data_IF_500950396136
#
_entry.id   IF_500950396136
#
_cell.length_a   1.000
_cell.length_b   1.000
_cell.length_c   1.000
_cell.angle_alpha   90.00
_cell.angle_beta   90.00
_cell.angle_gamma   90.00
#
_symmetry.space_group_name_H-M   'P 1'
#
loop_
_entity.id
_entity.type
_entity.pdbx_description
1 polymer ?
#
# COMPACT_ATOMS: atom_id res chain seq x y z
N UNK A 1 -25.60 -33.01 35.92
CA UNK A 1 -26.01 -32.36 35.12
C UNK A 1 -24.47 -31.51 34.37
N UNK A 2 -23.38 -32.11 33.96
CA UNK A 2 -22.42 -31.27 34.07
C UNK A 2 -21.78 -30.98 32.76
N UNK A 3 -21.85 -29.52 32.07
CA UNK A 3 -21.51 -29.31 30.79
C UNK A 3 -19.89 -29.11 30.62
N UNK A 4 -19.14 -29.91 30.39
CA UNK A 4 -18.00 -30.00 29.74
C UNK A 4 -17.76 -29.04 28.94
N UNK A 5 -17.60 -27.78 28.78
CA UNK A 5 -17.63 -26.62 27.36
C UNK A 5 -15.66 -27.04 26.91
N UNK A 6 -15.66 -28.29 25.67
CA UNK A 6 -14.40 -27.92 24.92
C UNK A 6 -13.88 -26.98 24.60
N UNK A 7 -12.59 -26.14 24.60
CA UNK A 7 -11.90 -25.43 23.74
C UNK A 7 -11.18 -25.92 22.93
N UNK A 8 -11.63 -26.25 21.65
CA UNK A 8 -11.43 -26.46 20.32
C UNK A 8 -9.68 -25.79 20.26
N UNK A 9 -8.69 -26.53 20.38
CA UNK A 9 -7.27 -26.30 19.94
C UNK A 9 -7.10 -25.82 18.73
N UNK A 10 -7.07 -24.40 18.25
CA UNK A 10 -6.29 -24.37 16.93
C UNK A 10 -4.73 -24.39 17.27
N UNK A 11 -4.70 -25.48 16.00
CA UNK A 11 -3.16 -26.11 15.92
C UNK A 11 -2.85 -24.34 15.27
N UNK A 12 -1.99 -23.96 15.65
CA UNK A 12 -1.24 -23.22 13.96
C UNK A 12 0.37 -23.35 14.74
N UNK A 13 1.03 -23.41 13.24
CA UNK A 13 2.71 -24.19 13.11
C UNK A 13 3.55 -23.64 13.90
N UNK A 14 4.64 -24.34 14.53
CA UNK A 14 6.21 -23.99 14.55
C UNK A 14 6.36 -23.12 13.24
N UNK A 15 7.15 -21.74 13.60
CA UNK A 15 7.76 -20.80 12.43
C UNK A 15 9.36 -21.75 12.95
N UNK A 16 9.95 -22.37 11.71
CA UNK A 16 11.15 -22.46 11.81
C UNK A 16 12.15 -21.14 11.47
N UNK A 17 13.00 -20.53 11.48
CA UNK A 17 13.46 -19.70 10.84
C UNK A 17 14.26 -19.93 9.39
N UNK A 18 13.05 -19.09 8.23
CA UNK A 18 13.11 -19.27 7.16
C UNK A 18 14.96 -18.47 7.01
N UNK A 19 15.77 -19.06 7.15
CA UNK A 19 17.22 -18.27 6.41
C UNK A 19 16.88 -18.69 4.73
N UNK A 20 16.99 -17.62 4.15
CA UNK A 20 17.25 -17.50 2.13
C UNK A 20 16.05 -18.40 1.90
N UNK A 21 14.78 -17.82 1.16
CA UNK A 21 14.65 -18.19 -0.19
C UNK A 21 13.90 -16.71 -0.89
N UNK A 22 14.36 -17.04 -2.16
CA UNK A 22 14.27 -15.55 -2.87
C UNK A 22 13.41 -16.13 -3.76
N UNK A 23 12.30 -16.62 -3.72
CA UNK A 23 10.32 -16.42 -4.01
C UNK A 23 9.44 -15.79 -3.61
N UNK A 24 8.53 -15.05 -4.21
CA UNK A 24 7.12 -14.49 -3.59
C UNK A 24 7.77 -12.96 -4.07
N UNK A 25 8.11 -12.41 -5.11
CA UNK A 25 7.97 -11.51 -5.77
C UNK A 25 6.57 -10.94 -6.48
N UNK A 26 5.49 -11.26 -5.92
CA UNK A 26 3.69 -10.82 -6.55
C UNK A 26 4.16 -9.82 -8.13
N UNK A 27 3.49 -10.31 -8.51
CA UNK A 27 3.67 -9.48 -10.03
C UNK A 27 3.04 -8.54 -10.21
N UNK A 28 3.22 -7.17 -9.85
CA UNK A 28 2.82 -6.18 -10.20
C UNK A 28 3.44 -4.58 -10.52
N UNK A 29 4.93 -5.04 -10.47
CA UNK A 29 6.08 -3.95 -10.76
C UNK A 29 6.28 -4.33 -12.32
N UNK A 30 5.94 -5.08 -12.98
CA UNK A 30 6.23 -5.13 -14.58
C UNK A 30 5.72 -4.33 -15.50
N UNK A 31 5.58 -3.26 -15.35
CA UNK A 31 4.98 -2.28 -16.26
C UNK A 31 5.74 -0.49 -15.78
N UNK A 32 6.86 -0.61 -15.43
CA UNK A 32 7.83 0.46 -15.30
C UNK A 32 9.32 -0.13 -15.64
N UNK A 33 9.66 0.58 -16.44
CA UNK A 33 11.42 0.30 -16.77
C UNK A 33 11.56 -0.83 -18.34
N UNK A 34 10.57 -0.45 -19.06
CA UNK A 34 11.54 -0.38 -20.50
C UNK A 34 12.29 1.01 -20.30
N UNK A 35 13.56 0.97 -20.09
CA UNK A 35 14.88 1.57 -21.19
C UNK A 35 15.80 1.48 -20.75
N UNK A 36 16.97 1.12 -21.42
CA UNK A 36 18.89 1.26 -21.39
C UNK A 36 19.04 -0.66 -21.50
N UNK A 37 19.14 -0.67 -22.99
CA UNK A 37 19.92 -1.80 -23.75
C UNK A 37 20.82 -2.21 -22.82
N UNK A 38 20.94 -3.58 -23.36
CA UNK A 38 22.17 -4.54 -22.98
C UNK A 38 23.23 -4.08 -24.03
N UNK A 39 24.50 -4.01 -23.10
CA UNK A 39 25.30 -4.29 -24.53
C UNK A 39 27.04 -4.96 -23.76
N UNK A 40 27.74 -5.73 -24.12
CA UNK A 40 28.44 -6.46 -24.00
C UNK A 40 29.33 -7.24 -22.46
N UNK A 41 28.82 -8.47 -22.52
CA UNK A 41 29.63 -9.43 -22.22
C UNK A 41 31.56 -9.55 -21.59
N UNK A 42 31.74 -9.25 -20.61
CA UNK A 42 33.22 -9.15 -20.68
C UNK A 42 33.65 -10.75 -19.34
N UNK A 43 34.39 -11.61 -19.35
CA UNK A 43 35.18 -12.12 -18.67
C UNK A 43 35.24 -11.75 -17.30
N UNK A 44 35.20 -12.44 -16.24
CA UNK A 44 36.12 -12.97 -15.25
C UNK A 44 35.84 -13.89 -14.42
N UNK A 45 35.91 -15.37 -14.52
CA UNK A 45 35.69 -16.20 -12.92
C UNK A 45 37.34 -16.22 -12.48
N UNK A 46 37.24 -15.47 -10.97
CA UNK A 46 37.92 -15.09 -10.03
C UNK A 46 37.83 -16.20 -8.89
N UNK A 47 38.24 -17.44 -8.84
CA UNK A 47 38.09 -17.51 -7.39
C UNK A 47 38.36 -16.72 -6.56
N UNK A 48 38.33 -16.15 -5.72
CA UNK A 48 39.13 -15.36 -4.07
C UNK A 48 38.29 -16.31 -2.91
N UNK A 49 39.56 -16.33 -1.93
CA UNK A 49 39.41 -17.53 -1.32
C UNK A 49 38.52 -16.45 0.58
N UNK A 50 38.51 -16.87 0.98
CA UNK A 50 37.40 -16.81 2.37
C UNK A 50 38.74 -15.66 3.20
N UNK A 51 38.15 -13.84 2.72
CA UNK A 51 39.11 -13.40 3.72
C UNK A 51 37.40 -12.73 4.87
N UNK A 52 37.70 -13.13 6.00
CA UNK A 52 36.85 -12.55 7.11
C UNK A 52 37.66 -11.27 7.55
N UNK A 53 36.72 -10.07 6.92
CA UNK A 53 36.93 -8.91 7.48
C UNK A 53 36.30 -8.98 8.56
N UNK A 54 37.24 -8.72 9.44
CA UNK A 54 36.83 -7.73 11.29
C UNK A 54 36.27 -6.91 10.61
N UNK A 55 35.21 -5.74 10.21
CA UNK A 55 34.47 -4.29 10.30
C UNK A 55 34.75 -3.60 11.58
N UNK A 56 35.81 -2.92 11.76
CA UNK A 56 35.29 -2.26 13.19
C UNK A 56 34.56 -1.24 12.89
N UNK A 57 33.41 -1.43 13.42
CA UNK A 57 32.19 -0.51 13.46
C UNK A 57 32.21 0.40 14.26
N UNK A 58 33.52 0.91 14.77
CA UNK A 58 33.59 2.19 15.75
C UNK A 58 34.08 3.01 14.90
N UNK A 59 34.16 3.32 13.51
CA UNK A 59 34.32 3.98 12.33
C UNK A 59 33.06 4.36 11.41
N UNK A 60 32.41 3.55 11.20
CA UNK A 60 30.71 3.73 10.57
C UNK A 60 29.84 4.57 11.24
N UNK A 61 29.77 4.43 12.76
CA UNK A 61 28.56 4.71 13.39
C UNK A 61 28.74 6.22 13.93
N UNK A 62 27.60 6.97 13.85
CA UNK A 62 27.68 8.37 14.09
C UNK A 62 27.77 8.27 15.65
N UNK A 63 28.74 9.53 16.25
CA UNK A 63 29.02 9.71 17.56
C UNK A 63 27.89 9.62 18.93
N UNK A 64 26.11 9.29 18.55
CA UNK A 64 25.70 8.87 19.44
C UNK A 64 25.48 7.89 19.95
N UNK A 65 26.15 6.77 19.33
CA UNK A 65 26.14 5.64 19.15
C UNK A 65 27.12 4.69 20.23
N UNK A 66 26.88 5.11 21.89
CA UNK A 66 27.90 4.86 22.33
C UNK A 66 27.72 3.05 22.71
N UNK A 67 28.72 2.21 21.92
CA UNK A 67 28.69 1.15 22.66
C UNK A 67 29.12 1.06 24.04
N UNK A 68 28.40 1.07 25.10
CA UNK A 68 28.42 1.41 26.52
C UNK A 68 28.17 0.20 26.93
N UNK A 69 29.66 -1.01 27.41
CA UNK A 69 28.87 -2.56 27.91
C UNK A 69 28.77 -1.95 29.73
N UNK A 70 27.25 -1.31 29.54
CA UNK A 70 26.51 -1.10 31.20
C UNK A 70 26.06 -2.37 31.78
N UNK A 71 26.81 -2.82 32.45
CA UNK A 71 26.51 -3.67 33.51
C UNK A 71 24.79 -3.70 33.80
N UNK A 72 24.21 -5.13 33.41
CA UNK A 72 22.98 -5.05 33.74
C UNK A 72 22.58 -5.16 35.43
N UNK A 73 22.09 -3.86 35.20
CA UNK A 73 21.23 -3.47 36.53
C UNK A 73 19.59 -3.72 35.93
N UNK A 74 19.50 -4.97 36.46
CA UNK A 74 17.81 -5.33 36.66
C UNK A 74 17.28 -4.30 37.28
N UNK A 75 16.98 -3.29 36.51
CA UNK A 75 15.43 -2.65 36.71
C UNK A 75 14.44 -3.96 36.67
N UNK A 76 13.89 -4.59 38.01
CA UNK A 76 12.81 -4.89 38.87
C UNK A 76 11.42 -3.87 38.35
N UNK A 77 11.03 -4.04 36.97
CA UNK A 77 10.51 -2.47 36.63
C UNK A 77 9.17 -3.51 37.31
N UNK A 78 8.91 -2.51 38.77
CA UNK A 78 7.62 -3.02 39.67
C UNK A 78 6.35 -1.61 39.23
N UNK A 79 5.81 -2.03 37.89
CA UNK A 79 5.21 -1.18 37.02
C UNK A 79 3.75 -2.25 36.54
N UNK A 80 2.87 -2.58 37.60
CA UNK A 80 1.64 -2.74 36.71
C UNK A 80 1.25 -4.02 36.04
N UNK A 81 2.41 -4.39 35.48
CA UNK A 81 2.08 -5.42 34.32
C UNK A 81 2.04 -6.85 34.95
N UNK A 82 0.82 -7.76 34.71
CA UNK A 82 0.37 -8.63 34.51
C UNK A 82 1.80 -9.07 34.17
N UNK A 83 2.54 -10.18 35.29
CA UNK A 83 3.80 -11.46 34.48
C UNK A 83 3.12 -12.30 33.78
N UNK A 84 3.31 -12.61 32.22
CA UNK A 84 3.23 -12.88 31.21
C UNK A 84 3.82 -14.07 31.24
N UNK A 85 3.95 -15.62 31.47
CA UNK A 85 4.32 -17.05 31.39
C UNK A 85 4.93 -17.22 30.00
N UNK A 86 5.90 -17.78 29.95
CA UNK A 86 6.41 -18.65 28.89
C UNK A 86 5.63 -20.15 28.60
N UNK A 87 5.74 -20.95 27.59
CA UNK A 87 5.54 -22.15 27.40
C UNK A 87 6.26 -22.82 28.49
N UNK A 88 7.75 -21.85 29.21
CA UNK A 88 8.51 -22.87 30.24
C UNK A 88 7.78 -23.33 31.49
N UNK A 89 6.92 -22.28 31.90
CA UNK A 89 6.80 -21.66 32.97
C UNK A 89 7.55 -20.48 33.68
N UNK A 90 8.43 -19.92 32.85
CA UNK A 90 8.98 -19.07 32.81
C UNK A 90 8.18 -17.59 32.81
N UNK A 91 8.68 -16.67 33.54
CA UNK A 91 8.42 -15.11 33.11
C UNK A 91 8.84 -14.55 32.30
N UNK A 92 8.13 -14.04 30.98
CA UNK A 92 8.67 -13.81 30.10
C UNK A 92 8.81 -12.34 29.51
N UNK A 93 9.79 -12.09 29.60
CA UNK A 93 10.92 -10.93 29.64
C UNK A 93 10.13 -9.67 29.00
N UNK A 94 9.67 -8.53 28.71
CA UNK A 94 9.55 -7.55 27.85
C UNK A 94 10.80 -6.95 26.98
N UNK A 95 10.76 -7.13 25.63
CA UNK A 95 12.29 -7.02 24.71
C UNK A 95 11.61 -5.94 23.76
N UNK A 96 12.72 -5.28 23.08
CA UNK A 96 11.93 -4.06 22.05
C UNK A 96 12.85 -4.95 20.60
N UNK A 97 11.88 -5.17 19.18
CA UNK A 97 12.47 -5.73 18.11
C UNK A 97 13.19 -4.38 17.73
N UNK A 98 14.26 -4.83 17.15
CA UNK A 98 15.49 -3.59 16.46
C UNK A 98 15.51 -4.46 15.13
N UNK A 99 14.59 -4.86 14.07
CA UNK A 99 14.38 -5.16 13.08
C UNK A 99 13.65 -3.71 12.15
N UNK A 100 14.26 -4.14 10.80
CA UNK A 100 13.69 -3.15 10.20
C UNK A 100 12.23 -2.58 9.84
N UNK A 101 11.77 -4.08 9.93
CA UNK A 101 10.28 -4.16 9.39
C UNK A 101 9.79 -3.52 10.84
N UNK A 102 10.20 -3.94 11.76
CA UNK A 102 9.23 -3.63 13.57
C UNK A 102 10.36 -2.95 14.49
N UNK A 103 11.08 -1.19 14.12
CA UNK A 103 12.05 -0.82 15.25
C UNK A 103 10.96 -0.04 16.17
N UNK A 104 11.52 -0.61 17.20
CA UNK A 104 11.06 -0.09 18.72
C UNK A 104 9.86 -0.38 19.14
N UNK A 105 9.04 -1.81 18.26
CA UNK A 105 8.02 -2.58 18.73
C UNK A 105 8.43 -3.25 19.80
N UNK A 106 7.48 -3.31 21.09
CA UNK A 106 7.88 -4.35 22.34
C UNK A 106 7.10 -5.28 22.15
N UNK A 107 8.16 -6.89 22.64
CA UNK A 107 7.23 -7.76 22.65
C UNK A 107 7.21 -8.68 23.72
N UNK A 108 7.04 -9.90 24.69
CA UNK A 108 7.41 -10.76 25.55
C UNK A 108 7.85 -11.60 25.29
N UNK A 109 8.78 -12.22 25.03
CA UNK A 109 9.86 -13.48 24.42
C UNK A 109 9.90 -14.36 25.67
N UNK A 110 10.42 -15.62 24.97
CA UNK A 110 10.77 -16.45 26.14
C UNK A 110 12.10 -16.22 26.91
N UNK A 111 12.35 -16.01 28.46
CA UNK A 111 13.96 -15.93 28.90
C UNK A 111 14.85 -16.33 28.69
N UNK A 112 14.89 -17.78 28.24
CA UNK A 112 16.03 -18.95 27.31
C UNK A 112 15.71 -18.76 25.76
N UNK A 113 15.27 -17.86 25.10
CA UNK A 113 16.03 -17.25 24.12
C UNK A 113 17.24 -16.40 24.07
N UNK A 114 18.18 -16.99 24.00
CA UNK A 114 19.78 -16.39 24.36
C UNK A 114 20.58 -17.27 23.20
N UNK A 115 21.48 -16.69 22.80
CA UNK A 115 22.64 -17.96 21.84
C UNK A 115 23.48 -18.36 22.91
N UNK A 116 22.98 -17.82 24.40
CA UNK A 116 24.25 -18.69 25.26
C UNK A 116 23.60 -18.86 26.33
N UNK A 117 22.00 -19.76 26.03
CA UNK A 117 21.98 -20.44 26.89
C UNK A 117 21.67 -21.63 26.23
N UNK A 118 22.42 -22.75 26.67
CA UNK A 118 22.17 -24.31 26.35
C UNK A 118 20.96 -24.92 26.89
N UNK A 119 20.09 -23.90 26.79
CA UNK A 119 18.59 -24.60 27.30
C UNK A 119 17.58 -24.40 26.24
N UNK A 120 17.00 -25.55 26.45
CA UNK A 120 15.96 -25.65 24.80
C UNK A 120 15.13 -24.49 25.04
N UNK A 121 14.71 -23.43 23.93
CA UNK A 121 13.88 -22.22 24.49
C UNK A 121 12.63 -22.91 23.80
N UNK A 122 11.47 -22.51 24.37
CA UNK A 122 9.82 -23.23 24.09
C UNK A 122 9.42 -22.06 23.14
N UNK A 123 10.15 -21.07 22.21
CA UNK A 123 9.84 -20.33 21.52
C UNK A 123 9.04 -19.22 21.14
N UNK A 124 8.09 -19.02 22.72
CA UNK A 124 7.32 -18.33 23.05
C UNK A 124 7.54 -16.73 22.69
N UNK A 125 6.59 -16.07 21.54
CA UNK A 125 6.09 -14.92 21.59
C UNK A 125 5.03 -14.52 21.42
N UNK A 126 5.00 -13.16 21.87
CA UNK A 126 3.74 -12.13 22.03
C UNK A 126 3.71 -10.87 22.08
N UNK A 127 3.34 -9.87 20.87
CA UNK A 127 3.34 -8.57 20.99
C UNK A 127 2.74 -8.23 22.40
N UNK A 128 3.45 -6.80 22.59
CA UNK A 128 3.04 -6.12 23.51
C UNK A 128 2.34 -4.90 22.70
N UNK A 129 1.02 -4.64 22.88
CA UNK A 129 0.57 -3.76 22.29
C UNK A 129 -0.38 -2.69 24.10
N UNK A 130 0.29 -1.62 24.18
CA UNK A 130 -0.40 -1.31 25.26
C UNK A 130 -1.93 -0.88 25.15
N UNK A 131 -2.29 -1.02 26.38
CA UNK A 131 -4.22 -0.69 25.88
C UNK A 131 -3.81 1.04 25.70
N UNK A 132 -5.02 1.08 24.40
CA UNK A 132 -5.58 2.70 24.14
C UNK A 132 -5.59 3.28 24.95
N UNK A 133 -5.53 4.34 25.40
CA UNK A 133 -5.77 5.26 25.81
C UNK A 133 -7.49 5.33 26.29
N UNK A 134 -7.77 5.58 27.16
CA UNK A 134 -9.70 5.76 27.23
C UNK A 134 -9.97 7.05 25.91
N UNK A 135 -9.57 8.16 25.85
CA UNK A 135 -9.61 8.83 25.10
C UNK A 135 -9.55 8.53 23.34
N UNK A 136 -8.70 7.50 23.74
CA UNK A 136 -8.34 6.26 21.80
C UNK A 136 -9.24 4.89 21.79
N UNK A 137 -10.14 4.98 23.00
CA UNK A 137 -11.20 3.95 23.07
C UNK A 137 -12.53 4.77 22.13
N UNK A 138 -12.69 5.63 22.62
CA UNK A 138 -13.84 7.01 22.58
C UNK A 138 -13.44 7.19 21.25
N UNK A 139 -12.40 7.90 20.84
CA UNK A 139 -12.19 8.52 19.41
C UNK A 139 -12.42 7.41 18.65
N UNK A 140 -11.91 6.28 18.67
CA UNK A 140 -11.39 5.47 17.13
C UNK A 140 -12.99 5.11 16.37
N UNK A 141 -14.21 4.54 17.32
CA UNK A 141 -15.04 4.44 16.58
C UNK A 141 -15.93 5.19 16.12
N UNK A 142 -15.35 6.49 16.17
CA UNK A 142 -16.33 7.84 15.23
C UNK A 142 -15.15 8.10 14.24
N UNK A 143 -13.68 7.81 14.46
CA UNK A 143 -12.78 7.83 13.43
C UNK A 143 -13.16 7.21 12.20
N UNK A 144 -13.34 5.77 12.76
CA UNK A 144 -14.02 4.40 11.33
C UNK A 144 -14.96 4.97 10.95
N UNK A 145 -16.00 5.73 11.70
CA UNK A 145 -17.62 5.81 10.98
C UNK A 145 -16.97 7.01 10.13
N UNK A 146 -16.34 7.68 10.83
CA UNK A 146 -15.88 8.92 9.44
C UNK A 146 -15.45 8.80 8.22
N UNK A 147 -14.30 7.66 8.14
CA UNK A 147 -13.35 6.77 7.11
C UNK A 147 -14.57 6.19 6.14
N UNK A 148 -15.19 5.48 6.65
CA UNK A 148 -16.42 4.93 5.56
C UNK A 148 -17.54 5.99 5.18
N UNK A 149 -17.54 7.04 5.86
CA UNK A 149 -18.70 8.13 5.20
C UNK A 149 -17.79 8.90 4.26
N UNK A 150 -16.71 9.49 4.10
CA UNK A 150 -15.56 10.09 3.36
C UNK A 150 -15.61 8.87 2.55
N UNK A 151 -15.50 7.23 2.33
CA UNK A 151 -15.20 6.34 1.56
C UNK A 151 -16.09 6.66 0.75
N UNK A 152 -17.76 6.16 1.19
CA UNK A 152 -18.76 6.18 0.06
C UNK A 152 -19.15 7.93 -0.74
N UNK A 153 -18.80 9.02 0.15
CA UNK A 153 -18.98 10.13 -0.61
C UNK A 153 -17.68 10.37 -1.80
N UNK A 154 -17.06 9.46 -1.20
CA UNK A 154 -15.71 9.51 -2.73
C UNK A 154 -16.19 9.30 -3.80
N UNK A 155 -16.98 7.78 -3.61
CA UNK A 155 -16.74 6.72 -4.67
C UNK A 155 -18.70 7.81 -5.33
N UNK A 156 -19.53 8.31 -4.51
CA UNK A 156 -20.78 9.21 -5.42
C UNK A 156 -19.95 9.77 -6.09
N UNK A 157 -19.05 10.98 -5.60
CA UNK A 157 -18.41 11.91 -6.52
C UNK A 157 -17.55 11.32 -7.86
N UNK A 158 -16.95 10.14 -7.58
CA UNK A 158 -16.26 9.72 -8.87
C UNK A 158 -17.50 9.25 -9.64
N UNK A 159 -18.95 8.63 -8.94
CA UNK A 159 -19.59 8.07 -10.29
C UNK A 159 -20.31 9.54 -10.84
N UNK A 160 -20.57 10.81 -10.30
CA UNK A 160 -21.54 11.83 -11.00
C UNK A 160 -19.85 12.58 -11.64
N UNK A 161 -18.66 12.61 -11.48
CA UNK A 161 -17.57 13.08 -12.14
C UNK A 161 -17.76 11.92 -13.56
N UNK A 162 -17.95 10.76 -13.49
CA UNK A 162 -18.03 9.88 -14.82
C UNK A 162 -19.21 10.05 -15.76
N UNK A 163 -20.49 10.49 -14.83
CA UNK A 163 -21.63 11.16 -15.55
C UNK A 163 -21.49 12.24 -16.36
N UNK A 164 -20.56 13.40 -15.68
CA UNK A 164 -20.82 14.76 -16.11
C UNK A 164 -19.74 14.56 -17.15
N UNK A 165 -18.34 13.84 -17.40
CA UNK A 165 -17.46 13.83 -18.24
C UNK A 165 -18.33 13.28 -19.44
N UNK A 166 -19.26 12.69 -19.76
CA UNK A 166 -19.92 11.59 -20.73
C UNK A 166 -20.80 12.64 -21.22
N UNK A 167 -21.69 13.74 -20.26
CA UNK A 167 -22.83 14.62 -20.66
C UNK A 167 -21.87 15.81 -21.35
N UNK A 168 -20.46 15.43 -20.99
CA UNK A 168 -19.97 17.13 -21.71
C UNK A 168 -19.63 16.76 -23.25
N UNK A 169 -19.48 15.31 -22.99
CA UNK A 169 -18.81 14.85 -24.53
C UNK A 169 -19.54 14.76 -25.20
N UNK A 170 -21.50 14.67 -24.91
CA UNK A 170 -22.13 14.17 -25.74
C UNK A 170 -22.74 15.71 -25.89
N UNK A 171 -22.57 16.85 -24.94
CA UNK A 171 -23.06 18.54 -25.96
C UNK A 171 -21.90 18.25 -26.50
N UNK A 172 -20.64 18.19 -26.37
CA UNK A 172 -19.75 18.71 -27.46
C UNK A 172 -19.57 18.42 -28.81
N UNK A 173 -20.53 17.18 -29.05
CA UNK A 173 -20.53 16.50 -30.48
C UNK A 173 -21.92 16.94 -30.55
N UNK A 174 -23.16 17.10 -30.37
CA UNK A 174 -24.11 17.77 -30.62
C UNK A 174 -23.86 19.32 -31.07
N UNK A 175 -22.98 20.25 -30.31
CA UNK A 175 -23.12 21.12 -30.57
C UNK A 175 -22.12 21.52 -31.92
N UNK A 176 -21.48 20.39 -32.10
CA UNK A 176 -20.84 20.15 -33.66
C UNK A 176 -21.44 19.72 -34.64
N UNK A 177 -22.25 18.95 -34.14
CA UNK A 177 -23.62 18.50 -35.60
C UNK A 177 -24.23 19.46 -35.71
N UNK A 178 -25.01 20.50 -34.48
CA UNK A 178 -25.72 21.69 -35.02
C UNK A 178 -25.17 22.88 -35.82
N UNK A 179 -23.62 23.35 -35.25
CA UNK A 179 -22.77 23.76 -36.49
C UNK A 179 -22.29 23.35 -37.66
N UNK A 180 -22.40 22.17 -38.08
CA UNK A 180 -22.35 21.47 -39.33
C UNK A 180 -23.62 21.79 -40.60
N UNK A 181 -24.99 21.10 -39.53
CA UNK A 181 -26.55 21.48 -40.20
C UNK A 181 -26.80 23.13 -40.15
N UNK A 182 -25.85 23.94 -39.65
CA UNK A 182 -26.35 25.43 -39.90
C UNK A 182 -25.47 25.55 -41.12
N UNK A 183 -24.20 25.28 -41.10
CA UNK A 183 -23.67 25.81 -42.13
C UNK A 183 -24.51 25.41 -43.25
N UNK A 184 -24.68 24.09 -43.62
CA UNK A 184 -25.81 23.36 -44.29
C UNK A 184 -26.67 23.91 -45.19
N UNK A 185 -27.76 24.21 -43.93
CA UNK A 185 -28.81 25.03 -44.23
C UNK A 185 -28.50 26.39 -45.14
N UNK A 186 -27.34 27.02 -44.73
CA UNK A 186 -27.03 28.38 -44.93
C UNK A 186 -27.02 28.15 -46.37
N UNK A 187 -25.81 26.99 -46.48
CA UNK A 187 -25.75 26.89 -48.38
C UNK A 187 -27.09 26.54 -49.49
N UNK A 188 -28.32 25.69 -48.25
CA UNK A 188 -28.94 25.34 -48.88
C UNK A 188 -30.02 26.33 -49.42
N UNK A 189 -30.24 27.27 -48.00
CA UNK A 189 -31.23 28.27 -48.66
C UNK A 189 -30.90 29.24 -49.67
N UNK A 190 -29.29 29.58 -49.70
CA UNK A 190 -28.67 30.19 -50.74
C UNK A 190 -28.71 29.67 -52.72
N UNK A 191 -28.27 28.66 -52.35
CA UNK A 191 -28.70 27.75 -53.62
C UNK A 191 -30.29 27.38 -54.09
N UNK A 192 -31.07 27.58 -53.34
CA UNK A 192 -32.54 28.03 -53.25
C UNK A 192 -32.83 29.30 -53.90
N UNK A 193 -32.28 29.98 -52.96
CA UNK A 193 -32.70 31.50 -53.65
C UNK A 193 -31.93 31.59 -55.11
N UNK A 194 -30.75 31.05 -55.62
CA UNK A 194 -30.38 31.41 -56.89
C UNK A 194 -31.22 30.85 -57.78
N UNK A 195 -31.79 29.37 -57.95
CA UNK A 195 -32.14 28.49 -58.32
C UNK A 195 -33.94 29.68 -58.26
N UNK A 196 -33.98 30.61 -58.07
CA UNK A 196 -35.25 30.83 -57.93
C UNK A 196 -35.17 32.17 -58.61
N UNK A 197 -34.06 32.57 -58.45
CA UNK A 197 -33.51 33.70 -59.42
C UNK A 197 -33.48 33.50 -60.75
N UNK A 198 -33.22 32.36 -60.90
CA UNK A 198 -32.64 31.98 -62.38
C UNK A 198 -33.92 31.51 -62.80
N UNK A 199 -35.03 30.91 -62.93
CA UNK A 199 -35.97 29.84 -63.34
C UNK A 199 -36.72 31.88 -63.43
N UNK A 200 -36.96 32.40 -62.49
CA UNK A 200 -37.43 34.01 -62.59
C UNK A 200 -37.41 34.92 -63.79
N UNK A 201 -35.60 34.72 -63.95
CA UNK A 201 -35.07 35.27 -65.04
C UNK A 201 -35.25 34.73 -66.57
N UNK A 202 -35.65 33.15 -66.45
CA UNK A 202 -36.03 32.43 -67.98
C UNK A 202 -37.66 32.55 -68.23
N UNK A 203 -38.44 32.66 -66.93
CA UNK A 203 -40.12 33.33 -67.53
C UNK A 203 -40.32 34.27 -68.08
N UNK A 204 -39.29 35.58 -67.40
CA UNK A 204 -39.32 36.64 -68.17
C UNK A 204 -39.16 36.59 -69.58
N UNK A 205 -37.78 35.96 -69.65
CA UNK A 205 -37.23 35.71 -71.25
C UNK A 205 -38.40 35.34 -72.02
N UNK A 206 -38.91 34.04 -71.80
CA UNK A 206 -39.99 33.27 -72.61
C UNK A 206 -41.30 33.99 -72.66
N UNK A 207 -41.61 35.12 -72.13
CA UNK A 207 -42.87 35.87 -72.21
C UNK A 207 -42.67 37.21 -72.74
N UNK A 208 -41.41 37.40 -73.14
CA UNK A 208 -40.89 38.65 -73.88
C UNK A 208 -40.70 38.53 -75.44
N UNK A 209 -41.09 37.20 -75.66
CA UNK A 209 -40.56 36.65 -77.17
C UNK A 209 -41.79 36.27 -77.59
#
# INVERSE_FOLDING_TARGET
MEEKGGLLRRERAPMVPLIFSPAILDAEERKQVHYLSWDSLFLFRIRVPSLSYNIDLSKVLPKWVTIGSRSSSSVTASGGHRSVLCHCGLVAPLKMALTGFNPGRRFFGCAKWSEKSNQESCNFFLWYDPSTCPRGIEVGPMLTKKIKALESEKSDLEITNKRLTKNIKALESEKLHLKITNKRLKYTMGLSWIVIVVISALWVKTNSE
#
